data_IF_301059757807
#
_entry.id   IF_301059757807
#
_cell.length_a   1.000
_cell.length_b   1.000
_cell.length_c   1.000
_cell.angle_alpha   90.00
_cell.angle_beta   90.00
_cell.angle_gamma   90.00
#
_symmetry.space_group_name_H-M   'P 1'
#
loop_
_entity.id
_entity.type
_entity.pdbx_description
1 polymer ?
#
# COMPACT_ATOMS: atom_id res chain seq x y z
N UNK A 1 -19.44 7.81 10.17
CA UNK A 1 -20.79 7.27 9.97
C UNK A 1 -22.04 8.20 9.88
N UNK A 2 -22.54 7.75 8.74
CA UNK A 2 -24.04 8.25 8.56
C UNK A 2 -25.06 8.19 9.69
N UNK A 3 -26.17 8.33 10.29
CA UNK A 3 -26.84 7.64 11.11
C UNK A 3 -27.69 5.76 10.79
N UNK A 4 -27.76 5.95 9.52
CA UNK A 4 -27.81 4.62 8.66
C UNK A 4 -27.27 3.45 9.22
N UNK A 5 -25.84 4.27 9.01
CA UNK A 5 -24.62 3.16 9.65
C UNK A 5 -24.56 2.68 11.22
N UNK A 6 -24.80 3.21 12.07
CA UNK A 6 -24.63 2.88 13.58
C UNK A 6 -25.60 2.03 13.94
N UNK A 7 -25.14 0.94 14.41
CA UNK A 7 -25.81 -0.47 14.79
C UNK A 7 -26.42 0.14 16.17
N UNK A 8 -27.43 -0.09 16.35
CA UNK A 8 -28.45 0.43 17.80
C UNK A 8 -27.52 -0.46 19.26
N UNK A 9 -27.50 0.33 19.78
CA UNK A 9 -27.34 -0.28 21.08
C UNK A 9 -27.83 -1.67 21.37
N UNK A 10 -29.38 -1.79 21.26
CA UNK A 10 -30.20 -2.90 21.58
C UNK A 10 -29.59 -4.43 20.71
N UNK A 11 -28.80 -4.45 19.19
CA UNK A 11 -28.76 -4.93 18.24
C UNK A 11 -26.82 -5.10 18.77
N UNK A 12 -25.93 -4.30 18.95
CA UNK A 12 -24.88 -4.47 20.06
C UNK A 12 -25.25 -5.93 21.07
N UNK A 13 -26.05 -5.21 22.05
CA UNK A 13 -26.23 -6.06 22.90
C UNK A 13 -26.47 -7.64 22.54
N UNK A 14 -27.30 -7.65 21.66
CA UNK A 14 -27.54 -8.77 20.75
C UNK A 14 -26.33 -9.87 20.55
N UNK A 15 -25.48 -8.61 19.73
CA UNK A 15 -24.58 -9.22 19.39
C UNK A 15 -23.12 -9.61 19.99
N UNK A 16 -23.34 -9.20 21.20
CA UNK A 16 -22.36 -9.21 21.96
C UNK A 16 -22.64 -10.79 23.34
N UNK A 17 -24.08 -10.67 23.60
CA UNK A 17 -25.12 -11.59 23.47
C UNK A 17 -24.55 -12.88 23.04
N UNK A 18 -24.22 -13.05 21.34
CA UNK A 18 -23.98 -14.32 20.65
C UNK A 18 -22.48 -13.70 20.31
N UNK A 19 -21.45 -13.81 21.18
CA UNK A 19 -20.13 -13.98 21.34
C UNK A 19 -19.98 -14.48 22.63
N UNK A 20 -20.68 -14.56 23.69
CA UNK A 20 -20.52 -15.15 24.67
C UNK A 20 -20.81 -16.74 25.03
N UNK A 21 -19.97 -17.54 25.13
CA UNK A 21 -20.14 -18.98 25.15
C UNK A 21 -22.20 -19.31 26.07
N UNK A 22 -22.55 -19.57 25.64
CA UNK A 22 -23.85 -20.52 26.44
C UNK A 22 -24.94 -19.70 26.05
N UNK A 23 -24.88 -18.44 25.23
CA UNK A 23 -26.33 -17.57 25.03
C UNK A 23 -26.41 -18.01 23.64
N UNK A 24 -25.99 -18.42 22.39
CA UNK A 24 -27.32 -18.99 20.75
C UNK A 24 -27.84 -19.52 21.13
N UNK A 25 -29.16 -19.69 20.88
CA UNK A 25 -29.94 -20.56 20.41
C UNK A 25 -29.45 -22.22 20.02
N UNK A 26 -29.65 -22.80 20.79
CA UNK A 26 -28.81 -24.49 20.12
C UNK A 26 -29.73 -24.80 19.39
N UNK A 27 -29.09 -25.07 17.74
CA UNK A 27 -29.98 -25.79 16.81
C UNK A 27 -29.47 -27.34 16.99
N UNK A 28 -30.17 -28.16 16.79
CA UNK A 28 -29.66 -29.83 16.82
C UNK A 28 -29.50 -30.45 15.71
N UNK A 29 -29.48 -29.40 14.52
CA UNK A 29 -28.86 -30.50 12.86
C UNK A 29 -27.51 -29.24 12.71
N UNK A 30 -27.25 -28.23 13.35
CA UNK A 30 -26.37 -27.25 13.05
C UNK A 30 -24.95 -27.78 14.18
N UNK A 31 -23.88 -28.51 14.01
CA UNK A 31 -22.92 -28.80 15.17
C UNK A 31 -22.29 -27.45 15.43
N UNK A 32 -22.06 -26.44 14.77
CA UNK A 32 -21.61 -25.12 14.84
C UNK A 32 -22.10 -24.19 16.40
N UNK A 33 -23.25 -25.25 16.47
CA UNK A 33 -24.54 -24.00 17.62
C UNK A 33 -24.31 -24.30 18.51
N UNK A 34 -23.49 -26.37 18.58
CA UNK A 34 -24.11 -26.92 20.20
C UNK A 34 -22.67 -26.24 20.67
N UNK A 35 -23.12 -25.76 22.67
CA UNK A 35 -22.00 -26.22 23.71
C UNK A 35 -20.93 -26.46 23.63
N UNK A 36 -19.56 -25.98 23.84
CA UNK A 36 -18.40 -27.10 24.47
C UNK A 36 -18.53 -28.43 24.60
N UNK A 37 -19.62 -28.52 25.57
CA UNK A 37 -19.67 -29.71 26.55
C UNK A 37 -20.38 -30.94 25.35
N UNK A 38 -21.67 -30.27 24.57
CA UNK A 38 -22.17 -31.36 23.49
C UNK A 38 -20.99 -31.26 22.34
N UNK A 39 -20.16 -30.61 21.84
CA UNK A 39 -19.18 -30.46 20.83
C UNK A 39 -18.59 -31.76 21.04
N UNK A 40 -17.74 -31.60 22.83
CA UNK A 40 -16.97 -32.91 23.53
C UNK A 40 -17.52 -33.87 23.13
N UNK A 41 -18.87 -34.33 23.68
CA UNK A 41 -19.67 -35.44 23.60
C UNK A 41 -19.52 -36.12 22.21
N UNK A 42 -20.12 -35.31 21.64
CA UNK A 42 -20.44 -35.61 19.77
C UNK A 42 -19.22 -36.36 19.37
N UNK A 43 -17.79 -35.53 19.54
CA UNK A 43 -16.40 -36.00 19.18
C UNK A 43 -16.07 -37.19 19.88
N UNK A 44 -16.42 -37.52 20.82
CA UNK A 44 -16.13 -38.86 21.87
C UNK A 44 -16.69 -39.97 21.51
N UNK A 45 -17.97 -39.51 21.06
CA UNK A 45 -19.05 -40.77 20.78
C UNK A 45 -18.65 -41.29 19.06
N UNK A 46 -18.71 -40.18 18.13
CA UNK A 46 -17.90 -40.80 16.91
C UNK A 46 -16.80 -41.19 17.24
N UNK A 47 -15.69 -40.89 17.95
CA UNK A 47 -14.45 -41.34 18.04
C UNK A 47 -14.56 -42.96 18.35
N UNK A 48 -15.38 -43.02 19.61
CA UNK A 48 -15.69 -44.31 20.01
C UNK A 48 -16.67 -45.51 19.59
N UNK A 49 -17.39 -45.01 18.25
CA UNK A 49 -18.14 -45.73 17.30
C UNK A 49 -17.44 -46.23 15.99
N UNK A 50 -16.41 -45.09 15.55
CA UNK A 50 -15.12 -45.40 14.56
C UNK A 50 -14.76 -46.70 15.35
N UNK A 51 -13.86 -46.15 16.36
CA UNK A 51 -12.35 -47.28 17.11
C UNK A 51 -13.53 -48.86 17.52
N UNK A 52 -14.81 -48.47 17.65
CA UNK A 52 -15.10 -50.03 17.73
C UNK A 52 -15.37 -50.33 16.47
N UNK A 53 -16.23 -49.80 15.62
CA UNK A 53 -16.41 -50.49 13.94
C UNK A 53 -14.66 -51.02 13.07
N UNK A 54 -13.75 -50.25 13.89
CA UNK A 54 -12.44 -50.66 13.20
C UNK A 54 -12.08 -52.06 13.86
N UNK A 55 -12.51 -51.95 15.30
CA UNK A 55 -12.11 -53.09 16.01
C UNK A 55 -12.75 -54.28 16.15
N UNK A 56 -14.20 -54.11 15.80
CA UNK A 56 -14.82 -55.38 14.84
C UNK A 56 -14.02 -55.85 13.35
N UNK A 57 -13.94 -54.81 12.66
CA UNK A 57 -13.41 -55.21 11.81
C UNK A 57 -11.92 -56.00 11.99
N UNK A 58 -11.01 -55.41 12.50
CA UNK A 58 -9.86 -56.16 12.92
C UNK A 58 -9.84 -57.96 13.30
N UNK A 59 -10.85 -57.73 14.27
CA UNK A 59 -11.31 -59.19 14.64
C UNK A 59 -12.31 -59.60 14.29
N UNK A 60 -12.28 -59.74 12.99
CA UNK A 60 -13.14 -60.45 12.45
C UNK A 60 -15.01 -60.85 12.98
N UNK A 61 -14.74 -59.69 14.02
CA UNK A 61 -16.23 -60.11 14.60
C UNK A 61 -17.73 -59.09 14.11
N UNK A 62 -18.90 -59.99 14.13
CA UNK A 62 -19.68 -59.09 13.79
C UNK A 62 -20.23 -58.27 14.54
N UNK A 63 -21.16 -56.63 13.58
CA UNK A 63 -21.52 -55.76 14.18
C UNK A 63 -22.07 -55.65 15.56
N UNK A 64 -22.82 -57.16 15.45
CA UNK A 64 -23.91 -56.86 17.08
C UNK A 64 -22.96 -57.44 17.79
N UNK A 65 -21.84 -57.84 17.79
CA UNK A 65 -21.42 -58.79 19.02
C UNK A 65 -21.23 -57.77 20.22
N UNK A 66 -21.30 -58.58 21.49
CA UNK A 66 -21.49 -57.64 22.67
C UNK A 66 -22.05 -56.39 22.85
N UNK A 67 -22.96 -55.63 22.48
CA UNK A 67 -23.75 -54.66 21.38
C UNK A 67 -23.45 -53.69 23.39
N UNK A 68 -24.57 -54.65 24.48
CA UNK A 68 -24.55 -53.59 25.18
C UNK A 68 -23.19 -53.49 26.08
N UNK A 69 -22.59 -54.19 26.24
CA UNK A 69 -21.37 -53.88 27.31
C UNK A 69 -20.53 -52.71 26.34
N UNK A 70 -20.82 -52.62 25.03
CA UNK A 70 -20.29 -52.07 24.10
C UNK A 70 -20.68 -50.62 24.37
N UNK A 71 -22.09 -50.40 24.09
CA UNK A 71 -23.18 -49.47 23.97
C UNK A 71 -22.67 -48.85 25.94
N UNK A 72 -22.57 -49.52 26.73
CA UNK A 72 -22.17 -48.78 28.21
C UNK A 72 -20.48 -48.16 27.71
N UNK A 73 -19.90 -48.78 27.37
CA UNK A 73 -18.47 -48.04 27.10
C UNK A 73 -18.56 -46.89 26.11
N UNK A 74 -19.08 -46.95 25.29
CA UNK A 74 -19.63 -45.99 24.80
C UNK A 74 -20.29 -44.21 25.17
N UNK A 75 -21.32 -45.02 25.98
CA UNK A 75 -21.46 -43.81 27.14
C UNK A 75 -20.81 -43.62 27.97
N UNK A 76 -19.76 -44.25 28.69
CA UNK A 76 -18.79 -43.69 29.47
C UNK A 76 -17.94 -42.60 28.74
N UNK A 77 -17.31 -43.48 27.73
CA UNK A 77 -16.59 -41.96 26.77
C UNK A 77 -17.10 -41.05 26.35
N UNK A 78 -18.11 -41.07 25.73
CA UNK A 78 -19.42 -39.80 25.63
C UNK A 78 -18.99 -39.06 26.81
N UNK A 79 -19.71 -39.82 28.41
CA UNK A 79 -20.04 -38.79 29.51
C UNK A 79 -18.22 -38.17 29.51
N UNK A 80 -17.33 -39.18 29.40
CA UNK A 80 -15.99 -38.37 29.78
C UNK A 80 -15.73 -37.09 28.75
N UNK A 81 -16.49 -37.05 27.07
CA UNK A 81 -16.27 -36.12 26.97
C UNK A 81 -16.86 -35.14 26.67
N UNK A 82 -17.66 -35.14 27.62
CA UNK A 82 -18.98 -34.19 28.27
C UNK A 82 -18.26 -33.26 28.85
N UNK A 83 -18.06 -33.74 30.40
CA UNK A 83 -17.59 -33.42 31.78
C UNK A 83 -16.29 -32.92 30.74
N UNK A 84 -14.67 -32.89 30.30
CA UNK A 84 -13.79 -32.28 29.52
C UNK A 84 -14.28 -30.93 28.60
N UNK A 85 -15.40 -31.07 27.71
CA UNK A 85 -15.71 -30.05 26.90
C UNK A 85 -16.13 -29.01 28.11
N UNK A 86 -17.04 -29.49 29.26
CA UNK A 86 -17.16 -28.66 30.53
C UNK A 86 -16.41 -27.87 30.67
N UNK A 87 -15.39 -28.58 31.59
CA UNK A 87 -14.29 -28.02 32.22
C UNK A 87 -13.41 -27.00 31.06
N UNK A 88 -13.09 -27.22 29.75
CA UNK A 88 -13.26 -26.56 29.00
C UNK A 88 -14.02 -25.02 28.55
N UNK A 89 -15.26 -24.74 28.54
CA UNK A 89 -16.38 -23.57 28.81
C UNK A 89 -15.85 -23.28 30.51
N UNK A 90 -16.26 -23.95 30.92
CA UNK A 90 -15.42 -22.80 32.44
C UNK A 90 -14.43 -22.26 32.42
N UNK A 91 -12.99 -22.71 31.77
CA UNK A 91 -11.50 -22.16 31.77
C UNK A 91 -12.39 -20.68 30.30
N UNK A 92 -12.96 -21.53 29.54
CA UNK A 92 -13.13 -20.00 28.68
C UNK A 92 -13.89 -18.65 29.81
N UNK A 93 -14.91 -18.99 30.01
CA UNK A 93 -15.75 -18.27 31.02
C UNK A 93 -14.88 -17.47 32.02
N UNK A 94 -13.88 -17.70 32.70
CA UNK A 94 -13.27 -17.30 33.37
C UNK A 94 -11.50 -16.50 32.98
N UNK A 95 -11.70 -16.86 32.02
CA UNK A 95 -10.93 -15.96 31.00
C UNK A 95 -10.93 -15.13 30.52
N UNK A 96 -12.03 -15.15 30.11
CA UNK A 96 -13.15 -13.80 29.06
C UNK A 96 -14.10 -13.07 30.17
N UNK A 97 -14.34 -13.56 31.69
CA UNK A 97 -14.55 -12.95 32.82
C UNK A 97 -13.04 -11.73 33.44
N UNK A 98 -12.05 -12.53 33.21
CA UNK A 98 -10.77 -12.02 33.73
C UNK A 98 -10.84 -10.84 33.04
N UNK A 99 -10.65 -10.73 31.62
CA UNK A 99 -10.12 -9.69 30.39
C UNK A 99 -11.44 -8.79 30.59
N UNK A 100 -12.64 -9.16 30.48
CA UNK A 100 -13.64 -8.04 30.88
C UNK A 100 -13.09 -7.24 31.93
N UNK A 101 -12.86 -7.59 33.29
CA UNK A 101 -12.52 -7.19 34.65
C UNK A 101 -11.55 -6.25 34.43
N UNK A 102 -10.23 -6.73 33.49
CA UNK A 102 -8.91 -5.95 33.41
C UNK A 102 -9.09 -4.97 32.21
N UNK A 103 -10.38 -4.66 31.25
CA UNK A 103 -10.99 -3.82 30.58
C UNK A 103 -11.42 -2.82 31.75
N UNK A 104 -12.08 -3.00 32.16
CA UNK A 104 -12.65 -2.19 32.73
C UNK A 104 -11.74 -1.47 34.04
N UNK A 105 -10.91 -2.53 34.54
CA UNK A 105 -9.82 -1.42 35.38
C UNK A 105 -9.00 -0.38 34.95
N UNK A 106 -8.80 -0.71 33.20
CA UNK A 106 -7.36 -0.36 32.66
C UNK A 106 -8.05 0.49 31.51
N UNK A 107 -9.01 1.31 31.47
CA UNK A 107 -9.68 1.69 30.13
C UNK A 107 -8.28 2.58 29.13
N UNK A 108 -7.58 3.47 29.93
CA UNK A 108 -6.64 3.86 29.23
C UNK A 108 -5.70 3.30 28.51
N UNK A 109 -5.38 2.01 28.71
CA UNK A 109 -4.67 0.71 27.97
C UNK A 109 -5.90 0.21 26.49
N UNK A 110 -7.03 1.13 26.53
CA UNK A 110 -7.67 0.59 25.09
C UNK A 110 -8.17 2.14 24.32
N UNK A 111 -7.93 2.99 24.71
CA UNK A 111 -8.09 4.16 24.21
C UNK A 111 -7.42 4.38 22.74
N UNK A 112 -6.68 3.77 22.26
CA UNK A 112 -6.95 3.11 20.55
C UNK A 112 -7.44 2.90 20.04
N UNK A 113 -8.89 1.97 20.34
CA UNK A 113 -9.86 1.69 19.71
C UNK A 113 -10.86 2.86 19.90
N UNK A 114 -10.78 3.64 20.24
CA UNK A 114 -11.48 5.09 19.82
C UNK A 114 -11.51 6.23 19.10
N UNK A 115 -9.82 5.70 18.71
CA UNK A 115 -8.94 6.90 17.94
C UNK A 115 -9.27 6.89 16.52
N UNK A 116 -10.28 6.42 15.99
CA UNK A 116 -10.10 5.78 14.72
C UNK A 116 -11.48 6.76 14.46
N UNK A 117 -12.86 6.55 15.56
CA UNK A 117 -13.83 7.67 16.01
C UNK A 117 -12.90 9.31 16.10
N UNK A 118 -11.60 9.22 16.56
CA UNK A 118 -11.36 11.16 16.04
C UNK A 118 -10.46 11.44 15.01
N UNK A 119 -10.23 10.28 14.35
CA UNK A 119 -9.90 10.62 12.84
C UNK A 119 -11.05 11.10 11.91
N UNK A 120 -12.42 10.03 12.39
CA UNK A 120 -13.68 10.79 11.13
C UNK A 120 -14.24 11.63 11.79
N UNK A 121 -13.56 12.39 13.19
CA UNK A 121 -14.23 13.39 13.15
C UNK A 121 -13.17 14.86 12.65
N UNK A 122 -12.52 14.66 12.92
CA UNK A 122 -10.97 15.48 12.30
C UNK A 122 -11.74 15.59 10.59
N UNK A 123 -11.86 14.49 9.66
CA UNK A 123 -12.33 14.37 8.07
C UNK A 123 -13.59 15.04 8.27
N UNK A 124 -14.73 14.92 8.93
CA UNK A 124 -15.58 15.45 8.87
C UNK A 124 -15.69 17.23 9.08
N UNK A 125 -14.56 17.50 10.21
CA UNK A 125 -14.05 19.24 10.23
C UNK A 125 -13.32 19.57 8.69
N UNK A 126 -12.60 18.65 8.19
CA UNK A 126 -11.81 19.03 6.94
C UNK A 126 -13.06 19.02 6.23
N UNK A 127 -13.99 18.71 5.77
CA UNK A 127 -14.68 18.19 4.57
C UNK A 127 -15.52 19.78 4.75
N UNK A 128 -16.38 19.80 6.03
CA UNK A 128 -16.73 21.35 6.44
C UNK A 128 -15.77 22.43 5.83
N UNK A 129 -14.49 22.70 6.25
CA UNK A 129 -13.50 24.00 5.97
C UNK A 129 -13.64 23.69 4.69
N UNK A 130 -13.77 22.85 4.27
CA UNK A 130 -13.05 22.40 2.53
C UNK A 130 -14.62 22.95 1.46
N UNK A 131 -15.66 22.61 1.78
CA UNK A 131 -16.94 23.45 1.51
C UNK A 131 -17.17 24.78 1.49
N UNK A 132 -17.13 25.18 2.84
CA UNK A 132 -16.57 26.87 3.29
C UNK A 132 -15.95 27.60 2.19
N UNK A 133 -14.78 26.81 1.90
CA UNK A 133 -13.62 27.47 1.04
C UNK A 133 -13.97 27.54 -0.80
N UNK A 134 -15.01 26.63 -0.40
CA UNK A 134 -15.74 26.11 -2.37
C UNK A 134 -16.78 27.42 -1.96
N UNK A 135 -17.33 27.43 -1.63
CA UNK A 135 -18.60 28.23 -1.25
C UNK A 135 -18.14 30.21 -1.67
N UNK A 136 -16.46 30.34 -0.85
CA UNK A 136 -16.07 31.32 -0.84
C UNK A 136 -15.14 31.44 -2.23
N UNK A 137 -14.89 30.74 -2.80
CA UNK A 137 -14.45 30.55 -4.46
C UNK A 137 -15.31 30.61 -5.56
N UNK A 138 -16.26 29.93 -4.99
CA UNK A 138 -17.62 30.04 -6.12
C UNK A 138 -18.12 31.95 -6.04
N UNK A 139 -18.86 32.25 -4.59
CA UNK A 139 -18.65 33.78 -4.64
C UNK A 139 -17.77 34.75 -5.28
N UNK A 140 -16.36 34.57 -5.11
CA UNK A 140 -15.41 35.56 -5.60
C UNK A 140 -15.28 35.30 -7.38
N UNK A 141 -15.59 34.21 -7.93
CA UNK A 141 -15.40 33.92 -9.10
C UNK A 141 -16.96 34.38 -9.44
N UNK A 142 -18.42 35.08 -9.08
CA UNK A 142 -19.04 35.65 -9.19
C UNK A 142 -19.16 37.35 -9.18
N UNK A 143 -18.17 37.45 -8.51
CA UNK A 143 -17.66 38.77 -8.08
C UNK A 143 -16.46 39.23 -9.38
N UNK A 144 -15.93 37.90 -9.59
CA UNK A 144 -15.24 38.28 -11.17
C UNK A 144 -15.55 38.59 -12.26
N UNK A 145 -16.53 37.59 -12.24
CA UNK A 145 -18.02 37.60 -13.72
C UNK A 145 -18.43 38.77 -13.59
N UNK A 146 -19.10 39.52 -12.66
CA UNK A 146 -19.93 40.87 -12.48
C UNK A 146 -18.70 42.09 -13.33
N UNK A 147 -16.91 41.85 -12.77
CA UNK A 147 -16.48 42.94 -12.78
C UNK A 147 -16.15 43.02 -14.27
N UNK A 148 -15.80 41.45 -15.07
CA UNK A 148 -15.32 41.49 -16.58
C UNK A 148 -16.82 42.20 -17.53
N UNK A 149 -17.67 41.77 -17.24
CA UNK A 149 -19.13 42.33 -17.60
C UNK A 149 -18.99 44.10 -18.16
N UNK A 150 -18.69 44.83 -17.30
CA UNK A 150 -18.39 46.29 -16.87
C UNK A 150 -16.57 46.91 -17.73
N UNK A 151 -15.76 46.24 -18.53
CA UNK A 151 -14.34 46.25 -18.56
C UNK A 151 -14.17 45.56 -19.63
N UNK A 152 -14.92 46.30 -21.25
CA UNK A 152 -14.24 45.27 -22.46
C UNK A 152 -13.60 46.38 -23.04
N UNK A 153 -11.79 46.45 -22.29
CA UNK A 153 -10.90 46.56 -23.56
C UNK A 153 -10.22 45.89 -24.07
N UNK A 154 -10.05 45.86 -25.54
CA UNK A 154 -9.55 44.72 -26.00
C UNK A 154 -8.35 44.81 -25.74
N UNK A 155 -8.65 42.88 -25.54
CA UNK A 155 -7.58 42.03 -24.71
C UNK A 155 -5.73 42.08 -25.21
N UNK A 156 -5.26 42.28 -24.40
CA UNK A 156 -3.36 42.35 -24.39
C UNK A 156 -2.91 41.86 -25.17
N UNK A 157 -3.95 40.40 -25.41
CA UNK A 157 -3.66 38.91 -26.67
C UNK A 157 -3.67 39.56 -28.36
N UNK A 158 -5.03 40.77 -28.44
CA UNK A 158 -5.32 40.81 -29.74
C UNK A 158 -4.07 42.15 -30.15
N UNK A 159 -3.42 42.73 -29.49
CA UNK A 159 -2.64 43.33 -29.36
C UNK A 159 -1.59 43.31 -30.09
N UNK A 160 -0.71 42.33 -29.42
CA UNK A 160 -0.17 41.42 -30.20
C UNK A 160 0.28 40.66 -31.16
N UNK A 161 -0.85 40.00 -31.34
CA UNK A 161 -1.33 39.68 -33.01
C UNK A 161 -0.96 40.41 -33.62
N UNK A 162 -1.96 41.44 -33.64
CA UNK A 162 -1.68 42.96 -34.48
C UNK A 162 -0.04 43.62 -34.95
N UNK A 163 0.59 43.80 -33.39
CA UNK A 163 2.09 43.99 -33.89
C UNK A 163 2.76 42.93 -34.58
N UNK A 164 2.80 41.61 -34.07
CA UNK A 164 3.10 40.33 -35.08
C UNK A 164 3.23 40.48 -36.29
N UNK A 165 1.50 40.80 -36.61
CA UNK A 165 1.47 40.62 -38.16
C UNK A 165 2.13 42.33 -38.94
N UNK A 166 1.87 43.37 -38.21
CA UNK A 166 2.59 44.36 -38.70
C UNK A 166 4.22 44.35 -39.07
N UNK A 167 4.57 43.50 -38.35
CA UNK A 167 6.28 43.15 -38.39
C UNK A 167 6.79 42.23 -38.98
N UNK A 168 6.08 41.25 -39.41
CA UNK A 168 6.02 40.06 -40.68
C UNK A 168 5.41 41.17 -41.70
N UNK A 169 4.85 42.11 -42.24
CA UNK A 169 4.60 42.84 -43.30
C UNK A 169 5.62 43.96 -43.65
N UNK A 170 6.43 44.34 -42.19
CA UNK A 170 7.82 45.57 -42.35
C UNK A 170 8.59 44.42 -42.80
N UNK A 171 9.04 43.01 -42.21
CA UNK A 171 10.12 42.58 -42.71
C UNK A 171 10.02 42.29 -44.36
N UNK A 172 8.73 41.94 -44.86
CA UNK A 172 8.72 41.50 -46.36
C UNK A 172 9.12 43.07 -47.29
N UNK A 173 8.70 44.19 -46.63
CA UNK A 173 9.01 45.64 -47.15
C UNK A 173 10.15 46.31 -46.79
N UNK A 174 11.22 45.04 -46.28
CA UNK A 174 12.50 45.48 -46.07
C UNK A 174 12.58 46.67 -45.02
N UNK A 175 12.06 46.99 -44.28
CA UNK A 175 11.84 48.27 -43.92
C UNK A 175 11.42 47.99 -42.25
N UNK A 176 12.59 47.85 -41.31
CA UNK A 176 12.34 46.98 -39.94
C UNK A 176 12.78 48.16 -39.02
N UNK A 177 11.18 48.73 -38.69
CA UNK A 177 11.52 49.84 -37.59
C UNK A 177 12.17 49.37 -36.05
N UNK A 178 13.09 49.93 -35.38
CA UNK A 178 13.73 49.39 -34.10
C UNK A 178 12.95 49.28 -32.76
N UNK A 179 11.90 50.80 -33.17
CA UNK A 179 11.04 50.57 -31.83
C UNK A 179 10.10 49.28 -31.53
N UNK A 180 9.11 49.13 -32.48
CA UNK A 180 8.31 47.70 -32.73
C UNK A 180 9.21 46.30 -32.53
N UNK A 181 10.28 46.37 -32.78
CA UNK A 181 11.23 45.33 -31.87
C UNK A 181 11.50 45.30 -30.66
N UNK A 182 11.84 46.40 -30.04
CA UNK A 182 12.01 47.15 -28.53
C UNK A 182 10.64 46.85 -27.87
N UNK A 183 9.73 46.83 -28.55
CA UNK A 183 8.28 46.74 -27.82
C UNK A 183 8.06 45.26 -27.40
N UNK A 184 8.48 44.11 -28.69
CA UNK A 184 7.73 42.88 -28.61
C UNK A 184 9.16 42.35 -28.28
N UNK A 185 9.86 42.22 -27.75
CA UNK A 185 11.16 42.19 -26.90
C UNK A 185 10.64 42.57 -25.39
N UNK A 186 10.10 43.44 -24.69
CA UNK A 186 9.66 43.89 -23.47
C UNK A 186 8.49 43.00 -23.05
N UNK A 187 7.17 43.04 -24.44
CA UNK A 187 6.44 41.69 -24.44
C UNK A 187 6.86 40.22 -23.82
N UNK A 188 8.02 39.99 -24.51
CA UNK A 188 8.68 38.49 -24.31
C UNK A 188 9.11 38.01 -22.95
N UNK A 189 9.89 39.36 -22.32
CA UNK A 189 10.31 39.73 -21.22
C UNK A 189 9.37 39.54 -20.10
N UNK A 190 7.80 40.20 -20.29
CA UNK A 190 6.80 39.89 -19.53
C UNK A 190 5.94 38.83 -19.65
N UNK A 191 6.13 38.39 -20.74
CA UNK A 191 5.10 37.14 -21.10
C UNK A 191 5.29 35.74 -20.33
N UNK A 192 3.69 35.12 -19.96
CA UNK A 192 3.89 34.44 -19.20
C UNK A 192 3.29 32.61 -19.90
N UNK A 193 2.74 33.56 -21.31
CA UNK A 193 2.31 32.47 -22.34
C UNK A 193 3.06 31.73 -23.22
N UNK A 194 3.25 30.33 -23.21
CA UNK A 194 4.22 29.34 -23.78
C UNK A 194 3.78 29.74 -25.27
N UNK A 195 3.08 29.69 -25.60
CA UNK A 195 2.60 29.55 -27.12
C UNK A 195 3.38 30.52 -27.69
N UNK A 196 2.61 32.14 -27.26
CA UNK A 196 3.04 33.10 -28.29
C UNK A 196 4.29 33.50 -27.63
N UNK A 197 5.16 32.90 -26.89
CA UNK A 197 6.45 33.85 -26.43
C UNK A 197 7.54 32.66 -28.01
N UNK A 198 6.97 31.62 -28.39
CA UNK A 198 7.76 30.77 -28.92
C UNK A 198 7.69 31.45 -30.36
N UNK A 199 5.98 32.13 -30.59
CA UNK A 199 6.00 32.34 -32.13
C UNK A 199 7.11 33.94 -32.62
N UNK A 200 6.74 35.08 -31.43
CA UNK A 200 7.86 36.00 -30.71
C UNK A 200 8.85 35.54 -31.41
N UNK A 201 9.70 34.27 -30.44
CA UNK A 201 11.17 34.13 -30.64
C UNK A 201 11.72 33.96 -31.75
N UNK A 202 10.48 33.02 -32.82
CA UNK A 202 11.12 33.17 -33.94
C UNK A 202 11.18 33.91 -35.33
N UNK A 203 10.09 34.70 -35.15
CA UNK A 203 10.05 36.09 -35.40
C UNK A 203 11.27 37.08 -35.33
N UNK A 204 11.39 37.12 -34.36
CA UNK A 204 12.67 38.02 -33.58
C UNK A 204 14.07 37.11 -34.31
N UNK A 205 14.00 35.76 -33.99
CA UNK A 205 15.27 35.26 -35.18
C UNK A 205 15.22 35.16 -36.88
N UNK A 206 13.99 35.64 -37.44
CA UNK A 206 14.21 35.97 -38.96
C UNK A 206 14.71 37.49 -38.86
N UNK A 207 13.95 38.43 -37.80
CA UNK A 207 14.27 39.68 -38.48
C UNK A 207 15.98 38.96 -37.86
N UNK A 208 16.69 38.99 -37.29
CA UNK A 208 18.34 38.80 -36.68
C UNK A 208 18.64 38.56 -38.18
N UNK A 209 18.35 37.60 -38.49
CA UNK A 209 18.84 36.67 -40.12
C UNK A 209 18.69 37.45 -41.40
N UNK A 210 17.62 38.35 -41.60
CA UNK A 210 17.49 39.23 -42.32
C UNK A 210 18.29 40.47 -42.00
N UNK A 211 18.30 41.38 -40.65
CA UNK A 211 19.99 41.74 -40.66
C UNK A 211 21.00 41.68 -40.69
N UNK A 212 21.29 40.47 -40.60
CA UNK A 212 22.80 39.72 -41.05
C UNK A 212 23.16 39.52 -42.20
N UNK A 213 21.23 38.83 -43.32
CA UNK A 213 21.68 39.01 -44.87
C UNK A 213 22.15 40.39 -45.36
N UNK A 214 21.57 41.83 -44.76
CA UNK A 214 21.79 42.92 -44.93
C UNK A 214 23.13 43.70 -44.81
N UNK A 215 24.15 43.21 -43.92
CA UNK A 215 25.48 43.52 -43.45
C UNK A 215 26.17 42.49 -43.80
N UNK A 216 26.57 42.46 -45.05
CA UNK A 216 27.96 42.03 -45.96
C UNK A 216 29.42 42.23 -45.19
N UNK A 217 29.71 42.11 -44.47
CA UNK A 217 31.07 42.29 -43.73
C UNK A 217 31.91 41.23 -43.59
N UNK A 218 33.13 41.15 -43.48
CA UNK A 218 34.14 40.11 -43.83
C UNK A 218 34.19 39.19 -43.26
N UNK A 219 34.40 37.49 -44.19
CA UNK A 219 34.50 36.15 -43.53
C UNK A 219 35.63 36.01 -42.37
N UNK A 220 35.06 35.51 -41.38
CA UNK A 220 35.55 35.01 -40.15
C UNK A 220 36.17 34.07 -40.37
N UNK A 221 36.96 33.03 -40.29
CA UNK A 221 38.23 31.85 -40.02
C UNK A 221 37.83 31.56 -38.76
N UNK A 222 37.41 29.75 -39.20
CA UNK A 222 36.97 28.89 -38.08
C UNK A 222 37.64 28.61 -37.08
N UNK A 223 36.86 28.49 -35.99
CA UNK A 223 37.50 27.89 -34.71
C UNK A 223 37.14 26.69 -34.81
N UNK A 224 38.23 25.40 -34.21
CA UNK A 224 37.65 23.70 -34.65
C UNK A 224 38.12 23.43 -32.98
N UNK A 225 36.84 22.25 -32.67
CA UNK A 225 37.41 22.09 -31.27
C UNK A 225 37.88 21.07 -31.54
N UNK A 226 38.82 20.40 -30.82
CA UNK A 226 39.58 18.92 -30.86
C UNK A 226 39.38 18.47 -29.57
N UNK A 227 38.16 17.01 -30.38
CA UNK A 227 37.75 15.85 -28.90
C UNK A 227 38.88 15.02 -28.59
N UNK A 228 38.89 14.96 -26.90
CA UNK A 228 39.78 13.75 -26.51
C UNK A 228 38.85 12.83 -25.91
N UNK A 229 39.04 11.63 -26.16
CA UNK A 229 38.28 10.48 -25.58
C UNK A 229 39.26 9.53 -24.98
N UNK A 230 39.05 8.75 -24.12
CA UNK A 230 39.66 7.39 -23.74
C UNK A 230 40.03 7.60 -22.28
N UNK A 231 39.96 6.73 -21.39
CA UNK A 231 39.66 5.41 -21.57
C UNK A 231 39.04 4.47 -20.21
N UNK A 232 38.40 3.74 -20.30
CA UNK A 232 38.61 2.54 -19.18
C UNK A 232 39.12 1.44 -19.34
N UNK A 233 39.40 1.06 -17.42
CA UNK A 233 39.77 -0.07 -17.47
C UNK A 233 39.94 -0.41 -15.91
N UNK A 234 39.45 -1.77 -15.65
CA UNK A 234 39.08 -2.86 -14.59
C UNK A 234 40.84 -2.96 -14.29
N UNK A 235 40.71 -3.60 -12.72
CA UNK A 235 41.00 -4.95 -12.13
C UNK A 235 41.34 -4.95 -10.63
N UNK A 236 40.14 -5.93 -9.66
CA UNK A 236 40.51 -6.78 -9.29
C UNK A 236 41.48 -7.28 -7.92
N UNK A 237 41.18 -7.16 -6.24
CA UNK A 237 41.12 -8.48 -5.58
C UNK A 237 42.36 -8.51 -4.62
N UNK A 238 42.50 -8.38 -3.55
CA UNK A 238 42.56 -10.00 -2.74
C UNK A 238 42.57 -9.67 -1.24
N UNK A 239 41.60 -9.94 -0.72
CA UNK A 239 41.62 -10.43 0.61
C UNK A 239 42.13 -10.36 1.73
N UNK A 240 41.07 -10.33 3.06
CA UNK A 240 41.34 -11.14 4.51
C UNK A 240 41.46 -9.64 5.99
N UNK A 241 40.59 -9.76 6.51
CA UNK A 241 40.25 -10.33 7.99
C UNK A 241 38.77 -10.10 8.04
N UNK A 242 38.44 -11.08 9.49
CA UNK A 242 37.10 -10.73 9.44
C UNK A 242 37.21 -10.07 10.91
N UNK A 243 36.01 -9.34 11.24
CA UNK A 243 35.65 -10.07 12.58
C UNK A 243 34.15 -10.51 12.63
N UNK A 244 33.07 -11.44 13.50
CA UNK A 244 32.12 -11.61 14.40
C UNK A 244 31.42 -10.57 14.44
N UNK A 245 29.85 -10.56 14.40
CA UNK A 245 29.15 -10.26 15.29
C UNK A 245 27.38 -10.18 14.80
N UNK A 246 27.11 -11.19 15.95
CA UNK A 246 25.41 -11.27 16.15
C UNK A 246 24.32 -11.27 15.13
N UNK A 247 24.08 -12.40 14.46
CA UNK A 247 22.99 -12.97 13.52
C UNK A 247 21.29 -12.93 14.65
N UNK A 248 20.88 -11.99 14.65
CA UNK A 248 19.31 -12.17 15.23
C UNK A 248 18.33 -12.89 14.07
N UNK A 249 18.05 -14.19 14.39
CA UNK A 249 17.20 -14.52 13.22
C UNK A 249 15.59 -14.41 14.03
N UNK A 250 15.23 -13.78 12.52
CA UNK A 250 13.33 -13.78 13.02
C UNK A 250 12.52 -14.76 11.93
N UNK A 251 12.13 -15.29 12.99
CA UNK A 251 11.41 -16.68 12.30
C UNK A 251 9.95 -16.03 12.69
N UNK A 252 8.86 -15.55 11.17
CA UNK A 252 7.97 -15.10 11.59
C UNK A 252 6.88 -16.51 10.82
N UNK A 253 6.13 -17.12 11.51
CA UNK A 253 5.28 -18.33 11.35
C UNK A 253 3.95 -17.89 11.20
N UNK A 254 3.87 -18.53 9.84
CA UNK A 254 2.71 -17.96 8.80
C UNK A 254 0.98 -17.92 9.70
N UNK A 255 0.98 -16.57 8.80
CA UNK A 255 -0.23 -15.85 9.28
C UNK A 255 -1.20 -15.95 7.49
N UNK A 256 -2.21 -16.77 8.06
CA UNK A 256 -3.08 -17.16 6.83
C UNK A 256 -3.75 -15.60 6.27
N UNK A 257 -3.25 -15.30 5.03
CA UNK A 257 -3.62 -13.75 4.59
C UNK A 257 -2.65 -12.54 4.85
N UNK A 258 -2.11 -12.16 4.02
CA UNK A 258 -1.28 -10.47 4.25
C UNK A 258 0.28 -10.48 3.36
N UNK A 259 0.08 -9.53 2.55
CA UNK A 259 0.74 -9.04 1.98
C UNK A 259 1.99 -8.46 3.38
N UNK A 260 2.86 -9.25 3.50
CA UNK A 260 4.28 -8.36 4.65
C UNK A 260 5.17 -7.30 4.13
N UNK A 261 4.07 -6.02 4.56
CA UNK A 261 4.74 -4.46 4.18
C UNK A 261 5.37 -4.07 5.23
N UNK A 262 6.76 -3.35 5.34
CA UNK A 262 7.69 -2.41 6.01
C UNK A 262 8.13 -3.12 7.06
N UNK A 263 9.84 -4.23 6.48
CA UNK A 263 10.33 -4.34 7.43
C UNK A 263 11.40 -3.32 6.94
N UNK A 264 11.94 -2.60 7.67
CA UNK A 264 13.13 -2.06 7.68
C UNK A 264 14.17 -3.01 8.75
N UNK A 265 15.11 -3.68 7.97
CA UNK A 265 16.15 -4.79 8.69
C UNK A 265 17.02 -4.49 8.51
N UNK A 266 18.59 -4.35 8.96
CA UNK A 266 19.63 -4.63 8.68
C UNK A 266 20.54 -5.66 9.83
N UNK A 267 21.66 -6.13 9.17
CA UNK A 267 22.63 -7.23 9.49
C UNK A 267 21.89 -8.47 9.52
N UNK A 268 20.72 -9.02 9.21
CA UNK A 268 19.76 -10.42 9.64
C UNK A 268 19.59 -10.83 8.47
N UNK A 269 19.05 -12.43 9.46
CA UNK A 269 18.69 -13.23 8.19
C UNK A 269 16.78 -13.36 8.75
N UNK A 270 16.35 -13.41 7.15
CA UNK A 270 15.05 -12.89 7.36
C UNK A 270 14.63 -14.29 6.48
N UNK A 271 14.26 -15.19 7.36
CA UNK A 271 13.31 -16.91 7.27
C UNK A 271 11.75 -16.65 6.70
N UNK A 272 11.21 -16.15 5.95
CA UNK A 272 10.19 -16.57 5.16
C UNK A 272 9.82 -17.81 4.90
N UNK A 273 8.75 -18.49 5.67
CA UNK A 273 8.00 -19.94 5.04
C UNK A 273 7.20 -19.72 4.13
N UNK A 274 6.27 -20.37 3.48
CA UNK A 274 5.73 -19.93 1.78
C UNK A 274 4.67 -19.00 2.09
N UNK A 275 4.44 -18.25 1.40
CA UNK A 275 3.96 -16.86 1.39
C UNK A 275 2.92 -17.03 0.17
N UNK A 276 1.63 -16.66 0.14
CA UNK A 276 0.70 -17.32 -1.35
C UNK A 276 0.47 -15.89 -2.14
N UNK A 277 0.87 -14.55 -1.66
CA UNK A 277 0.99 -14.09 -2.64
C UNK A 277 2.41 -12.99 -2.99
N UNK A 278 2.54 -12.08 -1.92
CA UNK A 278 3.54 -11.10 -2.40
C UNK A 278 4.23 -10.64 -1.03
N UNK A 279 5.39 -10.78 -0.81
CA UNK A 279 5.71 -10.64 -0.02
C UNK A 279 7.01 -8.74 -0.39
N UNK A 280 6.86 -7.96 0.34
CA UNK A 280 6.98 -6.65 0.03
C UNK A 280 8.30 -6.44 1.31
N UNK A 281 9.68 -5.23 0.81
CA UNK A 281 10.48 -4.97 1.81
C UNK A 281 10.78 -4.23 1.13
N UNK A 282 11.21 -2.98 2.38
CA UNK A 282 12.06 -1.69 1.94
C UNK A 282 13.01 -1.29 3.24
N UNK A 283 13.84 -1.00 2.68
CA UNK A 283 14.75 -0.25 3.32
C UNK A 283 16.00 -1.07 4.14
N UNK A 284 16.39 -2.51 3.51
CA UNK A 284 16.97 -3.38 4.07
C UNK A 284 18.65 -3.16 3.58
N UNK A 285 19.22 -3.43 4.88
CA UNK A 285 20.99 -3.47 4.58
C UNK A 285 21.77 -4.57 5.22
N UNK A 286 22.47 -5.00 4.25
CA UNK A 286 23.24 -6.54 4.57
C UNK A 286 22.48 -7.39 5.16
N UNK A 287 21.56 -8.14 4.00
CA UNK A 287 20.45 -9.13 4.68
C UNK A 287 20.81 -10.57 3.95
N UNK A 288 20.20 -11.67 4.64
CA UNK A 288 20.12 -12.40 3.68
C UNK A 288 18.69 -12.98 3.83
N UNK A 289 17.49 -12.93 2.78
CA UNK A 289 16.32 -13.69 2.99
C UNK A 289 16.01 -14.34 2.08
N UNK A 290 15.56 -15.59 3.32
CA UNK A 290 14.92 -16.82 2.54
C UNK A 290 13.89 -16.77 2.44
N UNK A 291 13.01 -16.56 1.47
CA UNK A 291 11.68 -16.71 0.86
C UNK A 291 11.07 -17.72 -0.29
N UNK A 292 9.84 -18.49 0.23
CA UNK A 292 9.11 -18.92 -0.58
C UNK A 292 8.63 -18.47 -1.50
N UNK A 293 7.97 -17.31 -2.11
CA UNK A 293 6.68 -16.43 -2.77
C UNK A 293 6.05 -16.56 -4.14
N UNK A 294 4.81 -16.40 -4.45
CA UNK A 294 4.38 -16.22 -5.60
C UNK A 294 5.17 -14.47 -5.86
N UNK A 295 5.05 -13.72 -5.38
CA UNK A 295 5.86 -12.39 -5.72
C UNK A 295 6.87 -11.81 -4.88
N UNK A 296 8.09 -11.47 -5.26
CA UNK A 296 8.94 -10.59 -3.92
C UNK A 296 8.78 -9.55 -5.09
N UNK A 297 8.59 -7.83 -4.24
CA UNK A 297 9.39 -6.79 -4.10
C UNK A 297 10.22 -6.01 -3.15
N UNK A 298 11.23 -5.63 -3.57
CA UNK A 298 12.47 -4.76 -2.23
C UNK A 298 12.59 -4.10 -2.95
N UNK A 299 12.46 -2.83 -2.41
CA UNK A 299 12.94 -0.96 -2.53
C UNK A 299 13.97 -0.93 -1.56
N UNK A 300 14.86 0.32 -2.65
CA UNK A 300 15.63 1.09 -1.59
C UNK A 300 16.77 0.46 -0.76
N UNK A 301 17.52 -0.69 -1.20
CA UNK A 301 18.02 -1.97 -0.13
C UNK A 301 19.32 -2.08 -0.82
N UNK A 302 20.43 -2.27 -0.03
CA UNK A 302 21.52 -2.32 0.31
C UNK A 302 22.39 -3.52 -0.01
N UNK A 303 23.32 -4.38 -0.21
CA UNK A 303 24.00 -5.65 -0.01
C UNK A 303 23.09 -6.92 0.56
N UNK A 304 22.44 -7.22 -0.51
CA UNK A 304 21.49 -8.59 -0.33
C UNK A 304 21.31 -9.21 -0.77
N UNK A 305 21.77 -11.19 0.28
CA UNK A 305 21.78 -12.37 -0.57
C UNK A 305 20.58 -12.71 -0.38
N UNK A 306 19.76 -13.25 -1.65
CA UNK A 306 18.56 -13.42 -1.88
C UNK A 306 18.31 -14.99 -1.91
N UNK A 307 17.86 -15.91 -1.53
CA UNK A 307 17.44 -17.07 -1.67
C UNK A 307 16.06 -17.44 -1.65
N UNK A 308 15.64 -17.44 -3.52
CA UNK A 308 14.16 -17.42 -3.68
C UNK A 308 13.27 -18.35 -4.40
N UNK A 309 12.39 -18.50 -3.83
CA UNK A 309 11.39 -19.97 -4.71
C UNK A 309 10.36 -18.87 -5.09
N UNK A 310 10.54 -18.34 -6.19
CA UNK A 310 8.77 -17.22 -6.66
C UNK A 310 8.65 -18.51 -7.92
N UNK A 311 7.22 -18.07 -7.94
CA UNK A 311 6.50 -18.72 -9.31
C UNK A 311 6.22 -17.46 -10.16
N UNK A 312 6.33 -16.40 -9.93
CA UNK A 312 5.77 -15.00 -10.42
C UNK A 312 7.15 -14.46 -10.79
N UNK A 313 7.44 -13.15 -10.22
CA UNK A 313 8.58 -12.18 -10.66
C UNK A 313 9.48 -11.81 -8.97
N UNK A 314 10.66 -11.27 -9.17
CA UNK A 314 10.90 -10.87 -8.14
C UNK A 314 11.46 -9.33 -8.93
N UNK A 315 10.80 -8.21 -8.18
CA UNK A 315 10.87 -6.76 -8.42
C UNK A 315 12.02 -6.42 -7.85
N UNK A 316 12.70 -5.67 -8.20
CA UNK A 316 13.86 -5.05 -7.40
C UNK A 316 14.18 -3.14 -7.52
N UNK A 317 13.66 -2.66 -6.78
CA UNK A 317 13.54 -1.30 -6.92
C UNK A 317 14.88 -0.08 -6.44
N UNK A 318 15.83 0.62 -6.89
CA UNK A 318 16.50 0.93 -6.26
C UNK A 318 17.51 0.83 -5.30
N UNK A 319 17.71 -0.66 -5.53
CA UNK A 319 18.53 -1.78 -4.94
C UNK A 319 20.28 -1.79 -5.25
N UNK A 320 21.22 -1.88 -4.55
CA UNK A 320 22.73 -1.80 -5.01
C UNK A 320 22.96 -3.31 -4.36
N UNK A 321 24.14 -4.13 -4.85
CA UNK A 321 24.16 -5.00 -4.79
C UNK A 321 23.46 -5.89 -4.60
N UNK A 322 22.59 -6.74 -4.99
CA UNK A 322 21.96 -7.88 -5.48
C UNK A 322 22.43 -9.40 -5.58
N UNK A 323 22.98 -10.32 -4.25
CA UNK A 323 23.05 -11.79 -5.01
C UNK A 323 22.16 -12.40 -4.73
N UNK A 324 21.72 -13.13 -5.96
CA UNK A 324 20.59 -14.21 -5.74
C UNK A 324 20.91 -15.46 -5.96
N UNK A 325 20.35 -16.04 -5.33
CA UNK A 325 21.19 -17.77 -5.54
C UNK A 325 19.45 -18.54 -5.58
N UNK A 326 19.99 -19.71 -6.74
CA UNK A 326 18.50 -20.17 -6.81
C UNK A 326 18.19 -20.94 -5.17
N UNK A 327 16.86 -20.94 -4.93
CA UNK A 327 16.45 -22.14 -3.66
C UNK A 327 16.25 -23.15 -3.42
N UNK A 328 17.69 -23.94 -2.94
CA UNK A 328 17.81 -25.72 -2.77
C UNK A 328 17.16 -25.82 -2.08
#
# INVERSE_FOLDING_TARGET
MADSTRVSEKELERREGFIRAGHRERHLIDPFTWSYPWKGAGAMLGISVAALYLQNRWNKKPYYYAIVPRLILVGAATAVGYAAGALREKHYQTRDAVIEHYMQLHPEDFDHFNDQKKMENRDKILMDRKDRLLAKLEQRNEERKGLNEEGSSKSDGEQIEELMTEIKKDLDSKKVDSQKIDRLQEYLAFSTNNRQSKAIQNLLEDVRKHKLAQSSGPKFKGFSFSKSQTTAASKTVTETSAPIENKTTVSLSAVSENVIEGLNVRNSTLLFLRCDRSLLIHNCDNVHIYVAAQQVRIHTSQNLHLHVATRGAVILEDSTKVFMYPYR
#
